data_IF_289246994448
#
_entry.id   IF_289246994448
#
_cell.length_a   1.000
_cell.length_b   1.000
_cell.length_c   1.000
_cell.angle_alpha   90.00
_cell.angle_beta   90.00
_cell.angle_gamma   90.00
#
_symmetry.space_group_name_H-M   'P 1'
#
loop_
_entity.id
_entity.type
_entity.pdbx_description
1 polymer ?
#
# COMPACT_ATOMS: atom_id res chain seq x y z
N UNK A 1 -4.54 -4.79 12.66
CA UNK A 1 -4.98 -5.79 11.51
C UNK A 1 -5.23 -6.90 12.28
N UNK A 2 -6.24 -7.73 11.29
CA UNK A 2 -7.01 -9.19 11.48
C UNK A 2 -6.19 -10.05 11.04
N UNK A 3 -5.17 -10.53 11.85
CA UNK A 3 -4.30 -11.39 11.16
C UNK A 3 -4.88 -13.02 10.44
N UNK A 4 -6.09 -13.12 10.93
CA UNK A 4 -6.29 -14.98 10.33
C UNK A 4 -7.08 -14.50 8.90
N UNK A 5 -6.87 -13.35 8.34
CA UNK A 5 -7.22 -13.33 7.34
C UNK A 5 -6.37 -12.97 6.45
N UNK A 6 -5.56 -12.30 7.21
CA UNK A 6 -3.76 -12.78 6.26
C UNK A 6 -3.47 -14.04 5.98
N UNK A 7 -3.64 -14.56 6.85
CA UNK A 7 -3.34 -15.69 6.71
C UNK A 7 -4.18 -16.90 5.20
N UNK A 8 -5.13 -16.94 5.87
CA UNK A 8 -6.11 -17.36 5.19
C UNK A 8 -5.63 -16.58 3.28
N UNK A 9 -5.56 -15.26 3.19
CA UNK A 9 -5.40 -14.77 1.96
C UNK A 9 -4.02 -15.51 1.31
N UNK A 10 -3.03 -15.51 1.98
CA UNK A 10 -1.78 -16.52 1.62
C UNK A 10 -2.03 -17.92 1.13
N UNK A 11 -2.97 -18.70 2.10
CA UNK A 11 -3.46 -19.70 1.60
C UNK A 11 -3.95 -19.79 0.43
N UNK A 12 -5.07 -18.61 -0.23
CA UNK A 12 -5.92 -19.05 -1.42
C UNK A 12 -4.55 -18.24 -2.59
N UNK A 13 -3.20 -17.69 -2.21
CA UNK A 13 -2.37 -17.04 -3.31
C UNK A 13 -1.48 -18.22 -3.73
N UNK A 14 -1.16 -19.39 -2.93
CA UNK A 14 -0.21 -19.97 -2.71
C UNK A 14 -0.24 -21.58 -3.64
N UNK A 15 0.06 -22.21 -4.57
CA UNK A 15 0.06 -22.95 -5.20
C UNK A 15 0.72 -24.59 -4.84
N UNK A 16 1.28 -24.02 -3.56
CA UNK A 16 1.38 -25.36 -2.80
C UNK A 16 1.20 -25.85 -1.40
N UNK A 17 0.38 -27.22 -1.75
CA UNK A 17 -0.37 -27.71 -0.88
C UNK A 17 -0.19 -27.71 0.58
N UNK A 18 1.70 -27.88 0.83
CA UNK A 18 1.46 -28.03 1.89
C UNK A 18 1.55 -26.57 2.86
N UNK A 19 1.70 -25.58 1.66
CA UNK A 19 1.86 -24.24 2.46
C UNK A 19 0.43 -23.62 2.58
N UNK A 20 -0.49 -24.25 1.54
CA UNK A 20 -1.84 -23.80 2.09
C UNK A 20 -2.29 -24.51 3.13
N UNK A 21 -2.04 -26.11 3.75
CA UNK A 21 -2.73 -26.56 4.25
C UNK A 21 -1.94 -25.64 5.91
N UNK A 22 -0.87 -25.52 5.91
CA UNK A 22 0.29 -24.70 6.97
C UNK A 22 -1.08 -23.47 7.06
N UNK A 23 -0.98 -22.31 5.73
CA UNK A 23 -1.49 -21.14 6.22
C UNK A 23 -2.95 -21.52 6.52
N UNK A 24 -3.92 -22.28 6.51
CA UNK A 24 -5.23 -22.59 6.88
C UNK A 24 -5.64 -22.95 8.08
N UNK A 25 -3.88 -23.79 8.40
CA UNK A 25 -4.33 -23.96 10.15
C UNK A 25 -3.77 -22.97 10.89
N UNK A 26 -2.95 -22.24 10.58
CA UNK A 26 -2.37 -20.97 11.05
C UNK A 26 -3.70 -19.58 11.22
N UNK A 27 -4.47 -19.56 9.81
CA UNK A 27 -5.77 -19.04 9.96
C UNK A 27 -6.82 -19.68 11.13
N UNK A 28 -6.73 -20.73 11.67
CA UNK A 28 -7.84 -20.80 12.43
C UNK A 28 -7.54 -21.22 14.03
N UNK A 29 -6.07 -20.97 13.95
CA UNK A 29 -5.78 -20.94 15.25
C UNK A 29 -5.53 -19.34 15.43
N UNK A 30 -4.97 -18.23 14.96
CA UNK A 30 -5.17 -17.39 14.91
C UNK A 30 -6.81 -17.00 15.10
N UNK A 31 -7.41 -17.21 14.62
CA UNK A 31 -9.30 -16.84 14.58
C UNK A 31 -9.35 -17.15 15.44
N UNK A 32 -9.06 -18.00 16.44
CA UNK A 32 -9.68 -18.42 17.84
C UNK A 32 -8.80 -18.03 18.81
N UNK A 33 -7.87 -17.03 18.54
CA UNK A 33 -7.12 -16.74 19.50
C UNK A 33 -7.47 -15.03 19.90
N UNK A 34 -7.33 -14.67 18.36
CA UNK A 34 -8.19 -13.53 18.00
C UNK A 34 -9.59 -13.32 18.70
N UNK A 35 -10.45 -14.26 18.44
CA UNK A 35 -11.59 -14.04 19.65
C UNK A 35 -11.69 -14.03 21.01
N UNK A 36 -10.55 -15.03 21.63
CA UNK A 36 -10.39 -15.03 22.72
C UNK A 36 -9.75 -14.08 23.72
N UNK A 37 -9.05 -13.20 23.13
CA UNK A 37 -8.67 -11.85 23.80
C UNK A 37 -9.38 -10.61 23.11
N UNK A 38 -10.51 -10.58 21.93
CA UNK A 38 -11.09 -9.81 21.62
C UNK A 38 -12.08 -8.88 22.75
N UNK A 39 -12.25 -9.07 23.54
CA UNK A 39 -12.73 -8.50 25.09
C UNK A 39 -12.08 -8.32 26.59
N UNK A 40 -10.84 -8.56 26.01
CA UNK A 40 -9.57 -8.92 27.31
C UNK A 40 -9.16 -7.37 27.69
N UNK A 41 -9.39 -6.75 26.64
CA UNK A 41 -8.84 -5.26 26.68
C UNK A 41 -9.91 -4.43 25.24
N UNK A 42 -9.33 -2.99 25.68
CA UNK A 42 -9.33 -2.04 24.38
C UNK A 42 -8.47 -2.72 23.00
N UNK A 43 -9.42 -2.56 22.16
CA UNK A 43 -9.04 -3.04 20.96
C UNK A 43 -8.61 -1.75 19.88
N UNK A 44 -7.47 -1.46 19.46
CA UNK A 44 -7.10 -0.52 18.74
C UNK A 44 -6.65 -0.92 17.51
N UNK A 45 -8.09 -0.61 16.44
CA UNK A 45 -7.07 -1.01 14.85
C UNK A 45 -6.82 0.30 14.49
N UNK A 46 -6.59 0.22 13.54
CA UNK A 46 -5.14 1.05 12.00
C UNK A 46 -6.57 1.50 11.33
N UNK A 47 -7.54 0.42 11.00
CA UNK A 47 -8.67 0.76 9.64
C UNK A 47 -9.98 0.41 10.43
N UNK A 48 -10.71 1.12 9.94
CA UNK A 48 -12.52 0.93 10.07
C UNK A 48 -12.59 -0.47 9.82
N UNK A 49 -12.07 -0.86 8.66
CA UNK A 49 -12.71 -2.05 8.41
C UNK A 49 -11.76 -3.32 9.25
N UNK A 50 -10.74 -3.56 9.78
CA UNK A 50 -10.89 -4.55 10.31
C UNK A 50 -11.22 -4.25 11.76
N UNK A 51 -11.82 -2.66 12.28
CA UNK A 51 -13.05 -2.39 13.64
C UNK A 51 -13.88 -3.49 13.05
N UNK A 52 -14.55 -3.20 11.97
CA UNK A 52 -15.62 -3.88 11.60
C UNK A 52 -15.69 -5.38 11.48
N UNK A 53 -14.65 -6.37 11.12
CA UNK A 53 -14.40 -7.80 11.45
C UNK A 53 -14.46 -8.10 12.42
N UNK A 54 -13.83 -7.16 13.51
CA UNK A 54 -13.35 -7.34 15.13
C UNK A 54 -14.99 -7.57 15.68
N UNK A 55 -15.68 -6.52 15.44
CA UNK A 55 -17.10 -6.29 16.19
C UNK A 55 -17.85 -7.10 15.69
N UNK A 56 -17.99 -7.71 14.33
CA UNK A 56 -19.02 -8.64 13.59
C UNK A 56 -18.66 -10.11 14.04
N UNK A 57 -17.42 -10.13 13.56
CA UNK A 57 -16.87 -11.99 13.68
C UNK A 57 -15.88 -12.32 14.54
N UNK A 58 -15.75 -11.60 15.20
CA UNK A 58 -14.86 -11.82 16.61
C UNK A 58 -15.62 -11.33 17.91
N UNK A 59 -16.85 -10.36 17.64
CA UNK A 59 -17.73 -10.32 19.17
C UNK A 59 -16.82 -9.09 19.99
N UNK A 60 -15.83 -8.28 19.53
CA UNK A 60 -15.02 -7.25 19.92
C UNK A 60 -16.61 -5.92 20.33
N UNK A 61 -16.64 -5.66 21.60
CA UNK A 61 -17.21 -4.96 22.37
C UNK A 61 -16.29 -3.63 22.49
N UNK A 62 -15.13 -3.44 22.91
CA UNK A 62 -14.20 -2.50 23.32
C UNK A 62 -13.57 -2.05 22.04
N UNK A 63 -13.81 -2.05 20.94
CA UNK A 63 -12.85 -1.61 19.78
C UNK A 63 -13.47 -0.36 19.10
N UNK A 64 -11.95 0.62 19.25
CA UNK A 64 -11.86 1.95 18.47
C UNK A 64 -10.70 1.79 17.46
N UNK A 65 -10.66 2.98 16.24
CA UNK A 65 -10.31 3.51 15.18
C UNK A 65 -9.27 4.19 15.46
N UNK A 66 -7.81 3.85 15.61
CA UNK A 66 -7.03 4.60 15.47
C UNK A 66 -5.73 4.70 14.77
N UNK A 67 -6.21 5.44 13.32
CA UNK A 67 -5.35 5.70 12.42
C UNK A 67 -3.75 5.73 12.58
N UNK A 68 -2.92 5.19 11.91
CA UNK A 68 -1.29 4.99 12.11
C UNK A 68 -0.78 6.50 11.91
N UNK A 69 0.29 6.46 13.62
CA UNK A 69 1.25 7.88 13.37
C UNK A 69 2.09 7.71 11.94
N UNK A 70 2.02 9.28 11.57
CA UNK A 70 2.83 8.88 10.61
C UNK A 70 4.31 10.07 10.74
N UNK A 71 5.86 9.56 10.02
CA UNK A 71 6.62 10.83 10.36
C UNK A 71 6.06 12.05 9.32
N UNK A 72 5.38 11.76 8.76
CA UNK A 72 5.02 13.24 7.93
C UNK A 72 4.04 14.42 8.49
N UNK A 73 4.46 15.89 8.55
CA UNK A 73 3.74 16.52 8.93
C UNK A 73 2.64 17.57 8.00
N UNK A 74 3.56 17.70 6.45
CA UNK A 74 2.76 18.29 5.55
C UNK A 74 3.13 17.59 4.41
N UNK A 75 2.64 17.92 3.20
CA UNK A 75 1.91 17.39 2.18
C UNK A 75 3.37 17.55 1.12
N UNK A 76 4.25 17.39 0.34
CA UNK A 76 5.46 18.16 -0.32
C UNK A 76 5.73 17.58 -1.67
N UNK A 77 4.31 17.36 -2.17
CA UNK A 77 4.77 17.08 -3.69
C UNK A 77 5.82 17.73 -4.83
N UNK A 78 6.61 17.95 -5.34
CA UNK A 78 7.95 18.16 -5.94
C UNK A 78 6.71 18.94 -7.51
N UNK A 79 6.75 19.96 -7.82
CA UNK A 79 6.13 20.61 -8.74
C UNK A 79 6.86 19.81 -10.30
N UNK A 80 6.21 20.63 -11.15
CA UNK A 80 6.36 20.08 -12.50
C UNK A 80 6.29 18.51 -12.87
N UNK A 81 6.88 18.12 -13.80
CA UNK A 81 6.41 16.65 -14.32
C UNK A 81 7.93 15.49 -13.58
N UNK A 82 7.71 15.10 -13.56
CA UNK A 82 8.83 13.57 -13.20
C UNK A 82 8.63 12.83 -14.62
N UNK A 83 10.08 12.07 -14.92
CA UNK A 83 10.65 11.35 -15.91
C UNK A 83 10.62 9.77 -15.63
N UNK A 84 10.14 9.41 -14.39
CA UNK A 84 9.56 7.72 -14.60
C UNK A 84 8.85 7.69 -13.39
N UNK A 85 8.19 6.28 -13.68
CA UNK A 85 7.34 5.48 -12.75
C UNK A 85 8.06 4.28 -11.76
N UNK A 86 7.64 4.80 -10.47
CA UNK A 86 8.26 4.48 -9.45
C UNK A 86 7.30 3.32 -8.98
N UNK A 87 7.79 1.79 -8.30
CA UNK A 87 6.94 0.85 -6.95
C UNK A 87 8.07 0.62 -6.59
N UNK A 88 7.78 0.79 -5.47
CA UNK A 88 8.54 0.39 -4.25
C UNK A 88 8.04 -0.62 -3.41
N UNK A 89 9.31 -0.97 -2.62
CA UNK A 89 8.82 -1.91 -1.53
C UNK A 89 9.96 -2.68 -0.72
N UNK A 90 9.67 -3.73 0.06
CA UNK A 90 10.52 -4.59 0.65
C UNK A 90 10.49 -6.24 -0.58
N UNK A 91 11.41 -6.05 -1.48
CA UNK A 91 11.26 -7.28 -2.60
C UNK A 91 11.22 -8.83 -2.43
N UNK A 92 11.84 -8.90 -0.78
CA UNK A 92 12.04 -10.29 -0.74
C UNK A 92 10.99 -10.59 -0.13
N UNK A 93 9.74 -9.73 0.05
CA UNK A 93 8.68 -10.00 0.45
C UNK A 93 7.70 -10.52 -1.16
N UNK A 94 6.89 -11.94 -0.25
CA UNK A 94 6.35 -12.70 -2.10
C UNK A 94 5.30 -11.47 -2.14
N UNK A 95 4.48 -10.73 -1.89
CA UNK A 95 3.53 -9.98 -2.46
C UNK A 95 4.41 -8.60 -2.99
N UNK A 96 4.93 -8.06 -2.23
CA UNK A 96 5.84 -6.86 -3.36
C UNK A 96 6.73 -7.78 -4.44
N UNK A 97 7.83 -8.73 -4.62
CA UNK A 97 7.96 -9.72 -5.89
C UNK A 97 6.52 -9.81 -6.82
N UNK A 98 5.29 -10.44 -6.35
CA UNK A 98 4.21 -10.83 -6.91
C UNK A 98 4.21 -8.98 -7.95
N UNK A 99 3.82 -8.05 -6.86
CA UNK A 99 3.27 -6.83 -7.89
C UNK A 99 4.42 -6.52 -8.83
N UNK A 100 5.83 -6.68 -8.15
CA UNK A 100 6.63 -6.32 -9.47
C UNK A 100 6.33 -6.95 -10.24
N UNK A 101 6.76 -8.17 -10.56
CA UNK A 101 6.62 -8.96 -11.45
C UNK A 101 5.23 -9.05 -12.63
N UNK A 102 4.36 -8.55 -11.53
CA UNK A 102 2.86 -8.62 -12.44
C UNK A 102 3.24 -7.09 -13.13
N UNK A 103 3.62 -6.57 -12.61
CA UNK A 103 3.78 -4.53 -13.21
C UNK A 103 4.48 -4.97 -14.76
N UNK A 104 5.89 -5.73 -14.62
CA UNK A 104 6.88 -5.90 -15.49
C UNK A 104 6.26 -6.61 -16.82
N UNK A 105 4.93 -7.70 -16.48
CA UNK A 105 4.66 -8.62 -17.54
C UNK A 105 3.26 -8.23 -18.05
N UNK A 106 2.81 -7.39 -17.09
CA UNK A 106 1.27 -6.78 -17.72
C UNK A 106 1.06 -5.53 -17.89
N UNK A 107 1.65 -4.77 -17.02
CA UNK A 107 1.70 -3.47 -16.97
C UNK A 107 2.52 -2.52 -18.18
N UNK A 108 3.86 -3.11 -17.85
CA UNK A 108 5.12 -2.07 -18.80
C UNK A 108 5.73 -3.46 -19.57
N UNK A 109 4.94 -4.26 -20.09
CA UNK A 109 5.43 -5.12 -21.40
C UNK A 109 5.47 -4.55 -22.81
N UNK A 110 4.72 -3.40 -22.99
CA UNK A 110 4.48 -2.64 -23.94
C UNK A 110 4.48 -1.16 -23.94
N UNK A 111 4.54 -0.75 -22.65
CA UNK A 111 4.25 0.99 -22.36
C UNK A 111 6.17 1.28 -22.34
N UNK A 112 6.44 2.61 -23.33
CA UNK A 112 7.66 3.02 -23.25
C UNK A 112 7.27 3.94 -22.66
N UNK A 113 7.60 4.07 -21.26
CA UNK A 113 7.64 4.96 -20.20
C UNK A 113 8.43 4.18 -19.00
N UNK A 114 9.43 4.84 -18.62
CA UNK A 114 10.34 4.49 -18.10
C UNK A 114 10.03 4.00 -16.31
N UNK A 115 10.28 2.70 -15.98
CA UNK A 115 9.66 2.01 -14.66
C UNK A 115 11.35 2.17 -14.12
N UNK A 116 11.04 2.71 -12.66
CA UNK A 116 11.94 2.27 -11.93
C UNK A 116 11.39 1.10 -10.70
N UNK A 117 11.87 0.41 -10.33
CA UNK A 117 11.67 -0.79 -9.86
C UNK A 117 12.92 -0.58 -8.32
N UNK A 118 12.04 -0.12 -6.75
CA UNK A 118 12.70 0.44 -6.05
C UNK A 118 12.66 -0.71 -4.77
N UNK A 119 13.63 -1.20 -4.34
CA UNK A 119 13.79 -1.97 -2.42
C UNK A 119 14.62 -2.64 -2.30
N UNK A 120 14.37 -3.16 -0.78
CA UNK A 120 15.47 -4.49 -0.06
C UNK A 120 15.20 -5.39 -0.96
N UNK A 121 16.09 -6.10 -0.95
CA UNK A 121 16.59 -7.79 -0.94
C UNK A 121 15.84 -7.72 -2.09
N UNK A 122 16.36 -7.30 -3.39
CA UNK A 122 15.48 -8.14 -4.93
C UNK A 122 16.08 -9.51 -5.37
N UNK A 123 15.09 -10.06 -5.63
CA UNK A 123 15.30 -11.91 -5.78
C UNK A 123 15.89 -11.48 -7.10
N UNK A 124 17.03 -12.25 -7.39
CA UNK A 124 17.45 -12.76 -8.56
C UNK A 124 16.50 -13.04 -9.78
N UNK A 125 15.48 -13.56 -9.52
CA UNK A 125 14.51 -13.70 -10.73
C UNK A 125 13.99 -12.36 -10.97
N UNK A 126 13.65 -11.23 -10.13
CA UNK A 126 13.21 -10.50 -10.29
C UNK A 126 14.21 -9.34 -11.69
N UNK A 127 15.82 -8.97 -10.82
CA UNK A 127 16.82 -9.08 -11.64
C UNK A 127 16.69 -9.14 -12.91
N UNK A 128 16.61 -10.22 -13.22
CA UNK A 128 16.94 -10.90 -14.45
C UNK A 128 15.63 -10.79 -15.14
N UNK A 129 14.49 -10.77 -14.60
CA UNK A 129 12.97 -10.39 -15.44
C UNK A 129 12.88 -8.49 -15.98
N UNK A 130 13.29 -7.66 -15.24
CA UNK A 130 13.43 -6.18 -15.06
C UNK A 130 14.61 -5.88 -16.57
N UNK A 131 16.03 -7.20 -16.12
CA UNK A 131 16.66 -6.91 -17.70
C UNK A 131 16.65 -6.93 -18.74
N UNK A 132 15.42 -7.87 -19.33
CA UNK A 132 15.05 -8.00 -20.09
C UNK A 132 14.02 -6.54 -20.99
N UNK A 133 13.83 -5.62 -20.13
CA UNK A 133 12.71 -4.58 -20.51
C UNK A 133 13.82 -3.48 -20.67
N UNK A 134 13.85 -2.90 -21.80
CA UNK A 134 15.13 -1.84 -22.26
C UNK A 134 14.44 -0.10 -21.48
N UNK A 135 13.10 -0.34 -20.87
CA UNK A 135 12.64 0.93 -20.43
C UNK A 135 12.55 0.81 -18.85
N UNK A 136 13.17 -0.07 -18.25
CA UNK A 136 12.93 -0.65 -16.59
C UNK A 136 14.33 -0.95 -16.21
N UNK A 137 14.31 -0.36 -15.02
CA UNK A 137 16.15 -0.76 -13.93
C UNK A 137 14.94 -0.65 -12.53
N UNK A 138 15.96 -1.97 -11.60
CA UNK A 138 16.07 -1.92 -10.19
C UNK A 138 17.29 -1.04 -9.51
N UNK A 139 16.54 -0.49 -8.43
CA UNK A 139 17.66 0.43 -7.49
C UNK A 139 17.30 -0.93 -6.08
N UNK A 140 18.88 -1.03 -6.29
CA UNK A 140 18.68 -2.61 -4.82
C UNK A 140 18.98 -1.49 -3.77
N UNK A 141 18.22 -2.06 -2.89
CA UNK A 141 19.02 -1.29 -1.25
C UNK A 141 19.00 -0.05 -1.28
N UNK A 142 17.85 1.20 -1.50
CA UNK A 142 18.37 2.14 -1.25
C UNK A 142 18.08 2.69 -0.07
N UNK A 143 18.69 3.41 0.32
CA UNK A 143 18.87 4.81 1.71
C UNK A 143 17.26 4.59 1.66
N UNK A 144 17.17 5.47 3.31
CA UNK A 144 15.84 6.11 3.36
C UNK A 144 15.40 7.11 2.49
N UNK A 145 16.70 8.13 2.26
CA UNK A 145 16.30 9.45 1.32
C UNK A 145 16.71 8.71 0.29
N UNK A 146 17.73 8.36 0.03
CA UNK A 146 17.40 7.98 -1.23
C UNK A 146 16.17 7.55 -1.89
N UNK A 147 15.11 6.52 -0.98
CA UNK A 147 13.89 6.19 -1.68
C UNK A 147 13.07 7.67 -1.37
N UNK A 148 12.97 8.18 -0.02
CA UNK A 148 11.96 9.64 -0.43
C UNK A 148 12.61 10.04 -1.51
N UNK A 149 13.64 10.38 -2.28
CA UNK A 149 13.86 11.21 -3.41
C UNK A 149 13.71 10.76 -4.58
N UNK A 150 13.49 9.18 -4.66
CA UNK A 150 12.99 8.45 -5.97
C UNK A 150 11.10 8.79 -5.90
N UNK A 151 10.65 8.71 -4.84
CA UNK A 151 9.34 8.94 -4.67
C UNK A 151 9.07 10.50 -4.91
N UNK A 152 9.86 11.25 -4.57
CA UNK A 152 9.18 13.07 -4.65
C UNK A 152 9.69 13.23 -6.54
N UNK A 153 10.65 12.34 -7.04
CA UNK A 153 11.01 12.40 -7.90
C UNK A 153 10.16 12.24 -9.49
N UNK A 154 9.48 10.75 -8.60
CA UNK A 154 8.80 9.84 -9.54
C UNK A 154 7.64 10.80 -10.34
N UNK A 155 6.88 10.69 -11.93
CA UNK A 155 6.36 11.32 -12.39
C UNK A 155 4.46 10.72 -11.38
N UNK A 156 4.78 9.58 -11.77
CA UNK A 156 3.91 8.69 -10.77
C UNK A 156 4.64 7.29 -10.14
N UNK A 157 3.36 7.47 -9.33
CA UNK A 157 3.98 6.47 -8.10
C UNK A 157 2.76 4.88 -7.90
N UNK A 158 3.17 3.94 -8.38
CA UNK A 158 2.45 3.06 -8.79
C UNK A 158 2.43 2.06 -7.53
N UNK A 159 1.40 1.72 -6.72
CA UNK A 159 1.46 1.06 -5.91
C UNK A 159 -0.03 -0.11 -5.93
N UNK A 160 -0.02 -0.96 -6.68
CA UNK A 160 -0.94 -2.12 -6.73
C UNK A 160 -0.48 -3.39 -5.52
N UNK A 161 -1.35 -3.47 -4.94
CA UNK A 161 -1.68 -4.59 -3.93
C UNK A 161 -2.64 -5.98 -4.35
N UNK A 162 -2.26 -6.83 -3.91
CA UNK A 162 -2.97 -7.84 -4.33
C UNK A 162 -3.69 -8.52 -2.37
N UNK A 163 -3.15 -7.79 -1.90
CA UNK A 163 -4.02 -8.14 -0.18
C UNK A 163 -4.63 -6.93 0.18
N UNK A 164 -6.23 -7.50 1.03
CA UNK A 164 -6.57 -6.15 0.99
C UNK A 164 -6.82 -5.80 2.86
N UNK A 165 -5.94 -6.30 3.30
CA UNK A 165 -5.99 -6.58 4.33
C UNK A 165 -5.12 -5.59 5.19
N UNK A 166 -5.41 -4.56 6.38
CA UNK A 166 -4.25 -3.55 6.65
C UNK A 166 -4.37 -2.04 6.13
N UNK A 167 -3.89 -0.95 6.57
CA UNK A 167 -3.18 0.09 5.77
C UNK A 167 -1.89 -0.02 4.96
N UNK A 168 -1.80 0.29 3.94
CA UNK A 168 -0.72 0.24 3.22
C UNK A 168 -0.39 1.64 3.50
N UNK A 169 1.18 1.55 3.97
CA UNK A 169 1.92 2.74 4.69
C UNK A 169 2.64 3.11 3.75
N UNK A 170 3.11 2.61 2.43
CA UNK A 170 3.64 2.92 1.24
C UNK A 170 2.68 4.01 0.58
N UNK A 171 1.33 3.63 0.37
CA UNK A 171 0.57 4.74 0.27
C UNK A 171 0.63 6.02 0.42
N UNK A 172 0.26 5.97 1.75
CA UNK A 172 0.33 6.90 2.97
C UNK A 172 1.80 7.81 2.51
N UNK A 173 2.79 7.41 1.99
CA UNK A 173 3.91 8.18 1.83
C UNK A 173 3.64 8.45 0.72
N UNK A 174 3.58 7.96 -0.03
CA UNK A 174 3.51 8.71 -1.63
C UNK A 174 2.01 9.33 -1.63
N UNK A 175 0.98 9.56 -0.77
CA UNK A 175 0.24 10.42 -0.88
C UNK A 175 0.89 11.94 -0.39
N UNK A 176 1.78 11.75 0.67
CA UNK A 176 2.40 12.91 1.41
C UNK A 176 3.40 13.64 0.20
N UNK A 177 4.15 12.33 -0.31
CA UNK A 177 5.61 12.90 -0.51
C UNK A 177 5.98 13.00 -2.29
N UNK A 178 5.01 11.98 -3.05
CA UNK A 178 4.93 12.22 -3.89
C UNK A 178 3.78 13.08 -5.04
N UNK A 179 4.19 12.40 -6.41
CA UNK A 179 3.19 12.94 -7.71
C UNK A 179 2.04 12.26 -7.38
N UNK A 180 1.17 11.79 -9.06
CA UNK A 180 0.25 11.26 -8.91
C UNK A 180 0.69 9.63 -8.21
N UNK A 181 -0.02 9.20 -7.75
CA UNK A 181 -0.45 8.11 -7.22
C UNK A 181 -1.45 7.34 -8.02
N UNK A 182 -1.42 6.05 -8.28
CA UNK A 182 -2.22 5.08 -9.12
C UNK A 182 -1.61 3.86 -8.61
N UNK A 183 -2.75 3.28 -8.19
CA UNK A 183 -3.44 1.92 -7.59
C UNK A 183 -4.48 1.12 -8.03
N UNK A 184 -4.79 -0.07 -7.58
CA UNK A 184 -5.78 -0.92 -7.61
C UNK A 184 -6.78 -0.54 -6.13
N UNK A 185 -8.15 -1.30 -6.93
CA UNK A 185 -8.81 -1.48 -5.60
C UNK A 185 -8.42 -2.31 -4.09
N UNK A 186 -7.59 -2.95 -4.72
CA UNK A 186 -7.04 -3.56 -3.25
C UNK A 186 -6.13 -2.34 -2.00
N UNK A 187 -5.64 -1.85 -2.85
CA UNK A 187 -4.68 -0.90 -2.26
C UNK A 187 -5.39 0.21 -1.15
N UNK A 188 -6.27 0.52 -2.13
CA UNK A 188 -7.09 1.61 -1.20
C UNK A 188 -8.33 0.90 -0.20
N UNK A 189 -8.69 -0.23 -0.41
CA UNK A 189 -9.68 -0.85 0.10
C UNK A 189 -9.38 -0.25 1.88
N UNK A 190 -10.57 0.15 2.73
CA UNK A 190 -10.60 0.81 3.75
C UNK A 190 -9.69 1.73 4.29
N UNK A 191 -8.87 2.46 3.79
CA UNK A 191 -7.94 3.74 3.79
C UNK A 191 -8.52 5.03 4.05
N UNK A 192 -10.04 5.27 3.38
CA UNK A 192 -10.83 6.46 3.15
C UNK A 192 -10.23 7.51 2.00
N UNK A 193 -9.01 6.90 1.16
CA UNK A 193 -8.13 7.77 0.20
C UNK A 193 -8.38 7.56 -1.27
N UNK A 194 -9.59 7.08 -1.09
CA UNK A 194 -9.87 6.38 -2.53
C UNK A 194 -9.94 7.40 -3.96
N UNK A 195 -10.50 8.95 -3.38
CA UNK A 195 -10.62 10.04 -4.16
C UNK A 195 -9.07 11.08 -4.16
N UNK A 196 -8.22 10.35 -3.41
CA UNK A 196 -6.83 11.06 -3.29
C UNK A 196 -5.66 10.39 -4.52
N UNK A 197 -6.45 9.05 -5.03
CA UNK A 197 -5.67 8.14 -5.64
C UNK A 197 -6.34 8.22 -7.22
N UNK A 198 -5.28 7.27 -8.61
CA UNK A 198 -5.73 7.39 -9.68
C UNK A 198 -6.31 5.61 -9.59
N UNK A 199 -7.28 5.09 -9.48
CA UNK A 199 -7.76 3.72 -8.96
C UNK A 199 -7.85 3.12 -10.71
N UNK A 200 -7.14 1.77 -10.73
CA UNK A 200 -7.64 1.00 -12.42
C UNK A 200 -7.97 -0.51 -11.85
N UNK A 201 -8.99 -1.08 -12.53
CA UNK A 201 -9.18 -2.58 -12.09
C UNK A 201 -8.61 -4.11 -12.39
N UNK A 202 -7.43 -3.45 -13.46
CA UNK A 202 -6.66 -4.53 -14.26
C UNK A 202 -5.84 -3.71 -14.99
N UNK A 203 -4.50 -4.46 -15.75
CA UNK A 203 -3.25 -4.33 -16.44
C UNK A 203 -3.83 -3.23 -17.46
N UNK A 204 -5.00 -3.27 -18.13
CA UNK A 204 -5.43 -2.38 -19.18
C UNK A 204 -5.72 -1.04 -18.73
N UNK A 205 -6.77 -0.78 -17.49
CA UNK A 205 -6.78 0.59 -16.75
C UNK A 205 -5.90 1.03 -16.42
N UNK A 206 -4.85 0.54 -15.47
CA UNK A 206 -3.75 1.35 -15.26
C UNK A 206 -2.65 1.62 -16.28
N UNK A 207 -2.01 0.72 -17.76
CA UNK A 207 -1.90 1.40 -18.47
C UNK A 207 -2.00 2.54 -19.49
N UNK A 208 -3.81 2.84 -19.39
CA UNK A 208 -4.56 3.63 -19.94
C UNK A 208 -4.09 5.03 -19.13
N UNK A 209 -4.16 5.15 -17.50
CA UNK A 209 -4.06 6.02 -16.13
C UNK A 209 -2.69 6.15 -16.59
N UNK A 210 -1.36 5.41 -16.44
CA UNK A 210 -0.34 5.66 -16.97
C UNK A 210 0.10 6.55 -17.70
N UNK A 211 -0.32 6.20 -19.16
CA UNK A 211 -0.24 6.80 -20.53
C UNK A 211 -0.65 8.08 -20.12
N UNK A 212 -2.11 8.09 -20.09
CA UNK A 212 -2.35 10.05 -19.35
C UNK A 212 -2.02 10.44 -18.79
N UNK A 213 -1.41 10.30 -17.23
CA UNK A 213 -0.71 10.82 -16.34
C UNK A 213 0.69 11.19 -16.60
N UNK A 214 1.52 10.47 -17.31
CA UNK A 214 2.90 10.55 -17.36
C UNK A 214 3.47 12.25 -17.78
N UNK A 215 2.45 12.81 -18.95
CA UNK A 215 2.55 14.03 -19.16
C UNK A 215 2.06 14.91 -19.08
N UNK A 216 1.02 14.94 -17.78
CA UNK A 216 0.63 16.10 -16.37
C UNK A 216 1.35 16.06 -15.51
N UNK A 217 1.11 17.57 -15.26
CA UNK A 217 1.70 17.87 -14.06
C UNK A 217 0.71 17.65 -12.80
N UNK A 218 1.27 17.67 -11.59
CA UNK A 218 0.12 17.36 -10.63
C UNK A 218 -0.78 18.82 -10.36
N UNK A 219 -1.95 18.41 -10.30
CA UNK A 219 -2.85 19.76 -10.35
C UNK A 219 -2.67 20.31 -8.76
N UNK A 220 -3.25 21.93 -8.60
CA UNK A 220 -3.20 22.01 -7.38
C UNK A 220 -5.09 21.45 -6.48
N UNK A 221 -5.97 21.52 -7.23
CA UNK A 221 -7.20 20.70 -6.96
C UNK A 221 -6.91 19.21 -6.06
N UNK A 222 -5.85 18.43 -6.85
CA UNK A 222 -5.27 17.50 -6.61
C UNK A 222 -4.67 17.35 -5.02
N UNK A 223 -4.24 18.05 -5.10
CA UNK A 223 -3.23 18.58 -4.03
C UNK A 223 -4.18 19.02 -2.68
N UNK A 224 -5.48 19.62 -2.84
CA UNK A 224 -5.89 20.24 -1.90
C UNK A 224 -6.46 18.83 -1.60
N UNK A 225 -7.48 18.66 -2.36
CA UNK A 225 -7.90 17.57 -2.01
C UNK A 225 -7.36 16.11 -1.16
N UNK A 226 -6.61 15.59 -1.84
CA UNK A 226 -5.21 15.05 -0.67
C UNK A 226 -5.12 15.69 0.34
N UNK A 227 -4.44 16.65 0.66
CA UNK A 227 -4.27 17.33 2.19
C UNK A 227 -5.79 17.06 2.90
N UNK A 228 -6.75 18.04 2.80
CA UNK A 228 -7.95 17.44 3.27
C UNK A 228 -8.15 16.31 3.86
N UNK A 229 -8.41 14.73 2.85
CA UNK A 229 -8.32 13.75 3.22
C UNK A 229 -7.31 12.98 4.14
N UNK A 230 -6.16 13.40 4.02
CA UNK A 230 -4.94 13.14 4.91
C UNK A 230 -5.57 13.78 6.29
N UNK A 231 -5.80 14.99 6.21
CA UNK A 231 -5.24 15.57 7.80
C UNK A 231 -6.89 15.13 8.10
N UNK A 232 -7.92 14.87 7.56
CA UNK A 232 -9.19 14.38 7.73
C UNK A 232 -8.81 13.03 9.12
N UNK A 233 -7.85 12.09 8.16
CA UNK A 233 -7.97 10.86 8.86
C UNK A 233 -6.35 10.44 9.22
N UNK A 234 -5.96 11.34 8.68
CA UNK A 234 -4.15 10.90 9.45
C UNK A 234 -3.56 11.94 9.88
N UNK A 235 -4.22 13.14 10.50
CA UNK A 235 -3.23 13.58 11.36
C UNK A 235 -2.97 13.14 12.75
N UNK A 236 -1.99 13.45 13.54
CA UNK A 236 -1.11 12.84 14.15
C UNK A 236 -1.59 13.43 15.79
N UNK A 237 -1.28 14.51 15.73
CA UNK A 237 -1.97 15.55 16.40
C UNK A 237 -3.59 15.45 16.97
N UNK A 238 -4.09 15.26 16.29
CA UNK A 238 -5.94 14.89 16.72
C UNK A 238 -5.83 13.19 17.13
N UNK A 239 -5.21 12.36 16.37
CA UNK A 239 -5.02 11.25 16.89
C UNK A 239 -4.62 10.65 18.22
N UNK A 240 -3.42 11.47 18.72
CA UNK A 240 -2.97 11.70 19.85
C UNK A 240 -3.75 11.93 20.76
N UNK A 241 -4.59 13.08 20.60
CA UNK A 241 -5.24 13.61 21.53
C UNK A 241 -6.93 12.77 21.46
N UNK A 242 -7.37 12.04 20.53
CA UNK A 242 -8.46 10.85 20.09
C UNK A 242 -7.92 9.60 21.45
N UNK A 243 -6.51 9.30 21.07
CA UNK A 243 -6.18 8.34 22.16
C UNK A 243 -5.91 8.37 23.90
N UNK A 244 -5.21 9.90 24.13
CA UNK A 244 -5.25 10.36 24.92
C UNK A 244 -6.94 10.30 26.26
N UNK A 245 -7.77 10.62 25.38
CA UNK A 245 -9.14 10.86 25.88
C UNK A 245 -9.60 9.34 25.86
N UNK A 246 -9.20 8.06 25.46
CA UNK A 246 -10.01 7.36 25.23
C UNK A 246 -8.95 6.32 26.77
N UNK A 247 -7.71 6.51 26.93
CA UNK A 247 -7.03 6.13 27.83
C UNK A 247 -7.16 6.85 29.79
N UNK A 248 -7.43 8.38 29.57
CA UNK A 248 -7.63 8.82 30.66
C UNK A 248 -9.24 9.46 30.92
#
# INVERSE_FOLDING_TARGET
>A
NVEYLYYRQLAKSTSNLINKFYYLHESNLLKKYEKAIANRAILLTVSEQDAAIYRKELGASKIMNLPVFLPFTAIQPREGIGCFCLYHGNLSVAENERAANWLLKEVFNDLKVPLVIAGKNPPKSLLRAAAKQTCTCIVANPSWDEMQDMIGKAQINIIPSFNTTGIKLKLLNVLYNGRHCVVNEATIEGSGLDAACHSGSNAMALKSIIAQLYHQPLGEEEIRLRKNLLESNYDNQRNAQRLITWIW
#
